data_IF_428101368121
#
_entry.id   IF_428101368121
#
_cell.length_a   1.000
_cell.length_b   1.000
_cell.length_c   1.000
_cell.angle_alpha   90.00
_cell.angle_beta   90.00
_cell.angle_gamma   90.00
#
_symmetry.space_group_name_H-M   'P 1'
#
loop_
_entity.id
_entity.type
_entity.pdbx_description
1 polymer ?
#
# COMPACT_ATOMS: atom_id res chain seq x y z
N UNK A 1 3.64 -10.19 -23.26
CA UNK A 1 2.36 -10.16 -22.26
C UNK A 1 2.74 -11.96 -21.81
N UNK A 2 2.43 -11.64 -20.55
CA UNK A 2 3.03 -12.68 -19.74
C UNK A 2 1.75 -12.92 -18.81
N UNK A 3 0.94 -14.68 -18.94
CA UNK A 3 0.19 -14.30 -18.36
C UNK A 3 0.16 -15.08 -16.63
N UNK A 4 -0.67 -14.62 -15.63
CA UNK A 4 -0.57 -14.78 -14.55
C UNK A 4 -1.65 -15.83 -14.18
N UNK A 5 -1.61 -16.28 -13.04
CA UNK A 5 -2.45 -17.73 -12.87
C UNK A 5 -3.22 -16.77 -11.40
N UNK A 6 -4.43 -15.56 -11.78
CA UNK A 6 -5.10 -15.07 -11.31
C UNK A 6 -5.98 -15.81 -10.85
N UNK A 7 -6.71 -14.82 -9.82
CA UNK A 7 -8.44 -15.34 -9.67
C UNK A 7 -9.26 -13.98 -9.70
N UNK A 8 -10.43 -13.90 -10.21
CA UNK A 8 -10.99 -15.26 -10.43
C UNK A 8 -10.51 -15.72 -11.75
N UNK A 9 -10.21 -14.81 -12.83
CA UNK A 9 -9.68 -15.76 -14.11
C UNK A 9 -8.21 -15.50 -14.32
N UNK A 10 -7.20 -16.18 -14.94
CA UNK A 10 -5.66 -15.41 -15.48
C UNK A 10 -6.17 -14.03 -16.54
N UNK A 11 -4.96 -13.52 -16.55
CA UNK A 11 -5.05 -12.31 -16.68
C UNK A 11 -3.62 -12.18 -17.41
N UNK A 12 -3.86 -11.41 -18.75
CA UNK A 12 -1.94 -10.90 -19.36
C UNK A 12 -1.76 -9.79 -18.84
N UNK A 13 -0.60 -9.16 -18.71
CA UNK A 13 -0.03 -8.58 -18.10
C UNK A 13 1.25 -7.90 -19.17
N UNK A 14 1.77 -6.67 -18.68
CA UNK A 14 2.88 -6.54 -19.65
C UNK A 14 3.51 -6.07 -18.52
N UNK A 15 4.58 -6.52 -18.41
CA UNK A 15 5.79 -6.13 -17.14
C UNK A 15 6.45 -4.62 -17.42
N UNK A 16 6.78 -4.08 -18.63
CA UNK A 16 7.67 -2.78 -19.23
C UNK A 16 6.15 -1.55 -18.45
N UNK A 17 5.03 -2.23 -18.73
CA UNK A 17 3.70 -1.05 -18.42
C UNK A 17 2.98 -1.50 -16.49
N UNK A 18 3.95 -2.07 -15.91
CA UNK A 18 3.47 -2.73 -14.85
C UNK A 18 3.86 -1.26 -13.53
N UNK A 19 3.54 -1.65 -12.32
CA UNK A 19 4.51 -1.06 -11.05
C UNK A 19 3.92 -1.74 -10.11
N UNK A 20 4.87 -1.98 -9.41
CA UNK A 20 4.50 -2.66 -7.97
C UNK A 20 4.11 -0.96 -7.04
N UNK A 21 3.09 -1.34 -6.37
CA UNK A 21 2.54 -0.17 -5.36
C UNK A 21 2.52 -0.76 -3.71
N UNK A 22 3.42 -0.14 -3.18
CA UNK A 22 3.84 -0.88 -2.02
C UNK A 22 2.97 0.89 -0.81
N UNK A 23 2.11 0.44 -0.24
CA UNK A 23 1.11 0.70 0.64
C UNK A 23 1.44 0.65 1.86
N UNK A 24 1.82 2.05 2.60
CA UNK A 24 1.66 2.46 3.51
C UNK A 24 2.74 1.36 5.06
N UNK A 25 3.81 0.51 3.95
CA UNK A 25 4.74 -0.24 4.87
C UNK A 25 5.38 0.56 5.75
N UNK A 26 4.85 0.85 6.62
CA UNK A 26 5.66 2.43 7.78
C UNK A 26 5.88 1.35 8.84
N UNK A 27 6.63 2.17 9.94
CA UNK A 27 6.52 1.58 11.68
C UNK A 27 5.23 1.36 11.97
N UNK A 28 4.35 2.66 11.81
CA UNK A 28 3.30 3.27 11.76
C UNK A 28 2.03 2.14 12.43
N UNK A 29 2.54 0.96 11.25
CA UNK A 29 1.25 0.05 10.80
C UNK A 29 2.25 -1.31 11.04
N UNK A 30 3.46 -1.43 10.82
CA UNK A 30 3.86 -2.91 10.56
C UNK A 30 4.92 -3.10 11.87
N UNK A 31 4.93 -2.28 13.03
CA UNK A 31 6.14 -2.15 13.80
C UNK A 31 5.31 -2.24 15.40
N UNK A 32 5.78 -3.00 16.26
CA UNK A 32 5.33 -2.18 17.79
C UNK A 32 5.85 -0.97 18.37
N UNK A 33 5.03 -0.47 19.30
CA UNK A 33 5.12 0.85 19.44
C UNK A 33 4.47 1.67 18.13
N UNK A 34 4.50 1.42 16.78
CA UNK A 34 3.66 2.21 16.10
C UNK A 34 2.30 2.41 16.18
N UNK A 35 1.62 3.34 15.20
CA UNK A 35 0.09 3.88 15.57
C UNK A 35 -1.04 2.83 15.81
N UNK A 36 -1.08 1.57 15.17
CA UNK A 36 -1.54 0.44 14.81
C UNK A 36 -1.43 -0.39 16.35
N UNK A 37 -0.39 -1.07 16.47
CA UNK A 37 -0.32 -1.08 17.82
C UNK A 37 -0.75 -0.32 19.09
N UNK A 38 -0.49 0.79 19.53
CA UNK A 38 -1.17 1.63 19.88
C UNK A 38 -2.44 1.89 19.85
N UNK A 39 -3.12 1.22 19.15
CA UNK A 39 -4.52 1.81 18.49
C UNK A 39 -5.09 0.12 19.43
N UNK A 40 -4.35 -0.39 19.77
CA UNK A 40 -4.72 -1.86 20.37
C UNK A 40 -5.40 -2.89 18.66
N UNK A 41 -4.38 -2.43 17.71
CA UNK A 41 -4.65 -3.58 16.50
C UNK A 41 -3.56 -4.80 16.30
N UNK A 42 -4.29 -5.99 16.06
CA UNK A 42 -3.14 -6.84 15.90
C UNK A 42 -2.33 -6.97 14.73
N UNK A 43 -0.89 -6.40 14.66
CA UNK A 43 -0.15 -6.52 13.92
C UNK A 43 1.20 -7.95 13.60
N UNK A 44 0.80 -8.81 14.62
CA UNK A 44 1.51 -9.85 14.21
C UNK A 44 1.71 -10.59 13.14
N UNK A 45 1.16 -10.16 12.37
CA UNK A 45 1.00 -10.74 10.83
C UNK A 45 2.16 -9.46 10.00
N UNK A 46 2.00 -8.98 10.43
CA UNK A 46 2.92 -7.91 9.28
C UNK A 46 4.50 -8.28 9.48
N UNK A 47 5.59 -8.93 10.03
CA UNK A 47 6.74 -9.44 9.61
C UNK A 47 6.63 -10.39 8.57
N UNK A 48 5.73 -11.23 8.60
CA UNK A 48 5.57 -11.83 6.80
C UNK A 48 5.06 -10.88 5.74
N UNK A 49 4.36 -10.26 5.93
CA UNK A 49 4.16 -9.28 5.05
C UNK A 49 5.42 -8.08 4.45
N UNK A 50 5.99 -8.00 5.70
CA UNK A 50 7.82 -7.19 5.11
C UNK A 50 8.18 -8.08 4.46
N UNK A 51 8.31 -9.26 5.06
CA UNK A 51 9.27 -10.87 4.01
C UNK A 51 9.18 -10.80 3.17
N UNK A 52 7.48 -10.86 2.17
CA UNK A 52 6.82 -11.43 1.24
C UNK A 52 7.16 -9.98 0.16
N UNK A 53 6.65 -8.83 0.79
CA UNK A 53 7.42 -7.51 0.15
C UNK A 53 8.35 -7.69 -0.44
N UNK A 54 9.95 -7.52 0.55
CA UNK A 54 10.75 -7.54 0.34
C UNK A 54 11.20 -8.56 -0.89
N UNK A 55 10.90 -9.77 -0.89
CA UNK A 55 11.37 -10.54 -1.99
C UNK A 55 10.52 -10.33 -3.37
N UNK A 56 8.99 -9.95 -3.09
CA UNK A 56 8.91 -9.55 -4.61
C UNK A 56 9.67 -8.77 -5.00
N UNK A 57 10.07 -7.74 -4.54
CA UNK A 57 10.42 -6.26 -4.70
C UNK A 57 11.94 -6.47 -5.23
N UNK A 58 12.72 -7.24 -4.54
CA UNK A 58 14.65 -7.72 -4.89
C UNK A 58 13.71 -8.33 -6.65
N UNK A 59 13.03 -9.07 -6.65
CA UNK A 59 12.90 -9.65 -7.68
C UNK A 59 12.35 -8.81 -8.91
N UNK A 60 11.23 -7.76 -8.36
CA UNK A 60 11.11 -6.77 -9.50
C UNK A 60 12.02 -5.74 -9.68
N UNK A 61 12.95 -5.28 -8.94
CA UNK A 61 14.05 -4.45 -9.53
C UNK A 61 15.00 -5.35 -10.85
N UNK A 62 15.46 -6.44 -9.75
CA UNK A 62 15.75 -6.99 -11.61
C UNK A 62 15.30 -7.69 -12.62
N UNK A 63 13.58 -7.61 -12.27
CA UNK A 63 13.03 -7.44 -14.18
C UNK A 63 13.17 -5.96 -14.07
N UNK A 64 13.32 -4.64 -13.62
CA UNK A 64 13.01 -3.35 -14.21
C UNK A 64 11.51 -3.10 -13.88
N UNK A 65 10.68 -3.28 -13.30
CA UNK A 65 9.72 -3.05 -12.80
C UNK A 65 10.08 -1.68 -11.74
N UNK A 66 8.84 -0.84 -12.20
CA UNK A 66 8.66 0.28 -11.28
C UNK A 66 7.97 -0.14 -9.87
N UNK A 67 8.69 0.40 -8.45
CA UNK A 67 8.18 0.54 -7.81
C UNK A 67 7.80 2.00 -7.52
N UNK A 68 7.07 2.20 -6.68
CA UNK A 68 5.84 2.92 -6.04
C UNK A 68 5.78 2.90 -4.40
N UNK A 69 6.40 3.35 -3.87
CA UNK A 69 5.67 3.69 -2.51
C UNK A 69 5.07 4.70 -2.33
N UNK A 70 3.82 4.75 -1.63
CA UNK A 70 2.58 5.36 -1.12
C UNK A 70 2.66 5.14 -0.08
N UNK A 71 2.98 6.42 0.52
CA UNK A 71 3.36 6.60 1.84
C UNK A 71 2.34 7.46 2.94
N UNK A 72 1.76 7.35 4.05
CA UNK A 72 0.91 8.25 4.30
C UNK A 72 1.45 9.13 5.55
N UNK A 73 1.21 10.35 5.18
CA UNK A 73 1.90 11.11 6.72
C UNK A 73 1.21 12.81 6.86
N UNK A 74 1.31 13.23 7.78
CA UNK A 74 0.74 14.65 8.01
C UNK A 74 2.48 15.68 8.41
N UNK A 75 1.77 16.75 7.80
CA UNK A 75 3.00 17.97 8.67
C UNK A 75 2.48 17.95 10.00
N UNK A 76 4.24 18.60 11.04
CA UNK A 76 3.93 18.68 12.34
C UNK A 76 2.76 19.54 12.64
N UNK A 77 2.04 20.30 11.80
CA UNK A 77 1.28 21.17 12.51
C UNK A 77 -0.58 20.54 11.79
N UNK A 78 0.02 19.50 11.27
CA UNK A 78 -1.54 19.28 10.78
C UNK A 78 -2.16 19.75 9.85
N UNK A 79 -1.53 20.85 9.28
CA UNK A 79 -2.04 21.87 8.04
C UNK A 79 -2.34 21.22 6.75
N UNK A 80 -2.20 20.03 6.68
CA UNK A 80 -2.31 18.92 5.32
C UNK A 80 -3.67 18.44 5.67
N UNK A 81 -4.26 17.96 6.95
CA UNK A 81 -4.93 16.66 7.10
C UNK A 81 -6.02 16.96 6.60
N UNK A 82 -6.88 18.34 6.50
CA UNK A 82 -8.28 18.53 6.66
C UNK A 82 -8.85 19.75 7.69
N UNK A 83 -8.37 19.86 8.82
CA UNK A 83 -8.56 20.18 9.81
C UNK A 83 -10.40 19.85 10.76
N UNK A 84 -10.83 20.45 11.65
CA UNK A 84 -11.70 20.05 12.13
C UNK A 84 -13.21 19.92 11.84
N UNK A 85 -13.15 20.60 10.57
CA UNK A 85 -14.24 20.37 9.46
C UNK A 85 -14.10 19.08 8.19
N UNK A 86 -13.01 18.58 8.33
CA UNK A 86 -13.02 17.54 7.39
C UNK A 86 -13.07 15.98 7.94
N UNK A 87 -14.27 14.90 7.55
CA UNK A 87 -13.80 13.85 7.96
C UNK A 87 -12.81 13.36 7.79
N UNK A 88 -11.84 13.07 7.58
CA UNK A 88 -10.31 12.66 7.87
C UNK A 88 -10.28 13.28 9.48
N UNK A 89 -10.20 14.42 10.00
CA UNK A 89 -9.81 14.86 11.23
C UNK A 89 -10.45 14.02 12.18
N UNK A 90 -11.60 13.22 11.86
CA UNK A 90 -12.44 12.79 13.35
C UNK A 90 -12.58 11.13 13.06
N UNK A 91 -11.69 10.85 11.50
CA UNK A 91 -12.15 9.32 10.86
C UNK A 91 -10.43 8.64 10.93
N UNK A 92 -9.83 9.57 10.57
CA UNK A 92 -8.21 8.91 10.40
C UNK A 92 -7.62 8.97 11.69
N UNK A 93 -7.11 7.69 11.90
CA UNK A 93 -6.46 6.70 12.84
C UNK A 93 -5.52 7.39 13.99
N UNK A 94 -4.47 7.91 13.08
CA UNK A 94 -3.49 8.90 13.91
C UNK A 94 -4.13 10.31 14.51
N UNK A 95 -4.88 10.87 13.40
CA UNK A 95 -5.26 12.29 13.96
C UNK A 95 -6.32 12.27 15.12
N UNK A 96 -7.49 11.12 15.20
CA UNK A 96 -7.86 11.09 16.03
C UNK A 96 -7.06 10.51 17.51
N UNK A 97 -6.18 9.67 17.28
CA UNK A 97 -5.53 9.20 18.45
C UNK A 97 -4.73 10.33 19.07
N UNK A 98 -4.07 10.90 18.49
CA UNK A 98 -3.22 12.68 18.89
C UNK A 98 -4.43 13.53 19.05
N UNK A 99 -5.65 13.92 18.98
CA UNK A 99 -6.78 14.80 19.08
C UNK A 99 -7.05 13.96 20.78
N UNK A 100 -7.46 12.84 21.32
CA UNK A 100 -8.04 12.26 22.05
C UNK A 100 -6.55 12.16 23.17
N UNK A 101 -5.61 12.29 22.88
CA UNK A 101 -3.80 11.56 23.38
C UNK A 101 -3.26 12.56 23.38
N UNK A 102 -2.97 13.90 24.07
CA UNK A 102 -2.24 14.81 23.85
C UNK A 102 -0.53 14.32 23.60
N UNK A 103 -0.52 13.39 24.88
CA UNK A 103 1.29 13.21 24.87
C UNK A 103 1.30 12.19 23.60
N UNK A 104 0.26 11.96 22.58
CA UNK A 104 0.74 11.11 21.06
C UNK A 104 0.74 12.89 19.77
N UNK A 105 0.70 13.96 20.40
CA UNK A 105 0.64 14.85 19.55
C UNK A 105 1.91 15.13 18.52
N UNK A 106 2.03 15.21 17.47
CA UNK A 106 3.38 15.22 16.49
C UNK A 106 4.19 13.94 16.61
N UNK A 107 3.93 12.34 17.17
CA UNK A 107 4.04 11.48 17.09
C UNK A 107 3.84 10.89 15.80
N UNK A 108 2.50 10.35 15.39
CA UNK A 108 2.09 9.32 14.76
C UNK A 108 1.94 10.00 13.68
N UNK A 109 2.19 9.32 12.43
CA UNK A 109 2.17 9.26 11.56
C UNK A 109 2.91 10.95 10.58
N UNK A 110 3.24 11.70 11.60
CA UNK A 110 4.18 12.81 11.18
C UNK A 110 5.24 12.98 10.81
N UNK A 111 5.41 13.92 9.95
CA UNK A 111 6.51 14.06 8.98
C UNK A 111 7.65 13.84 9.84
N UNK A 112 8.86 13.46 9.41
CA UNK A 112 10.15 13.15 9.99
C UNK A 112 10.31 12.11 11.26
N UNK A 113 9.37 11.61 12.11
CA UNK A 113 8.97 10.90 13.26
C UNK A 113 9.75 9.66 12.79
N UNK A 114 10.11 8.79 13.73
CA UNK A 114 10.24 7.26 13.67
C UNK A 114 8.60 6.25 12.89
N UNK A 115 7.61 6.76 13.68
CA UNK A 115 6.20 6.51 13.38
C UNK A 115 6.17 6.32 11.87
N UNK A 116 6.28 7.37 11.30
CA UNK A 116 5.71 8.19 9.83
C UNK A 116 7.33 7.54 8.69
N UNK A 117 8.71 6.75 9.86
CA UNK A 117 9.65 6.44 8.32
C UNK A 117 8.48 4.88 7.95
N UNK A 118 9.55 4.68 6.68
CA UNK A 118 9.16 3.08 5.96
C UNK A 118 10.05 2.54 7.07
N UNK A 119 9.64 1.33 7.20
CA UNK A 119 10.42 0.27 7.87
C UNK A 119 11.79 -0.24 7.30
N UNK A 120 12.80 -0.49 8.04
CA UNK A 120 14.06 -0.33 7.39
C UNK A 120 13.94 -1.33 6.73
N UNK A 121 13.74 -2.73 6.27
CA UNK A 121 13.88 -3.87 5.31
C UNK A 121 13.44 -3.11 4.04
N UNK A 122 11.98 -2.28 3.79
CA UNK A 122 11.74 -2.09 2.92
C UNK A 122 11.75 -0.33 2.23
N UNK A 123 13.40 -0.12 2.58
CA UNK A 123 13.54 1.29 2.55
C UNK A 123 13.46 1.51 0.32
N UNK A 124 13.08 2.44 0.24
CA UNK A 124 13.07 3.03 -1.03
C UNK A 124 14.76 2.96 -1.61
N UNK A 125 14.84 2.70 -2.64
CA UNK A 125 16.03 2.56 -3.23
C UNK A 125 16.27 3.66 -4.61
N UNK A 126 17.24 4.18 -5.16
CA UNK A 126 17.41 4.88 -6.23
C UNK A 126 16.22 4.56 -7.50
N UNK A 127 15.30 5.28 -8.02
CA UNK A 127 14.62 4.85 -9.07
C UNK A 127 13.28 4.54 -8.50
N UNK A 128 13.56 3.89 -7.32
CA UNK A 128 12.03 4.16 -6.79
C UNK A 128 11.12 5.54 -6.66
N UNK A 129 9.57 5.35 -6.98
CA UNK A 129 9.06 6.44 -6.60
C UNK A 129 8.39 6.80 -4.91
N UNK A 130 8.64 7.53 -4.27
CA UNK A 130 7.50 7.91 -3.31
C UNK A 130 6.63 8.82 -2.78
N UNK A 131 5.39 8.62 -3.07
CA UNK A 131 4.29 9.68 -3.11
C UNK A 131 4.10 9.55 -1.78
N UNK A 132 3.92 10.48 -1.37
CA UNK A 132 3.40 11.28 -0.11
C UNK A 132 1.45 11.36 0.04
N UNK A 133 1.05 10.78 0.66
CA UNK A 133 -0.39 11.03 0.82
C UNK A 133 -1.14 11.48 1.90
N UNK A 134 -2.47 11.87 2.36
CA UNK A 134 -2.74 12.35 3.54
C UNK A 134 -4.76 12.05 3.67
N UNK A 135 -4.73 10.96 2.70
CA UNK A 135 -5.88 10.17 2.65
C UNK A 135 -5.48 9.21 2.50
N UNK A 136 -7.01 7.71 2.90
CA UNK A 136 -6.50 6.55 2.64
C UNK A 136 -5.99 6.05 0.93
N UNK A 137 -6.54 6.79 0.11
CA UNK A 137 -6.23 6.33 -1.11
C UNK A 137 -4.97 7.01 -1.71
N UNK A 138 -4.15 6.49 -2.43
CA UNK A 138 -2.77 6.92 -2.68
C UNK A 138 -3.16 8.24 -4.10
N UNK A 139 -4.36 7.51 -4.47
CA UNK A 139 -4.76 8.71 -5.92
C UNK A 139 -5.39 10.36 -5.17
N UNK A 140 -5.95 10.47 -3.59
CA UNK A 140 -6.70 12.01 -3.35
C UNK A 140 -5.92 12.43 -3.08
N UNK A 141 -5.53 13.64 -4.01
CA UNK A 141 -4.77 14.70 -3.71
C UNK A 141 -3.38 14.36 -3.78
N UNK A 142 -2.26 13.59 -4.74
CA UNK A 142 -0.77 13.14 -4.86
C UNK A 142 -0.89 13.11 -6.54
N UNK A 143 0.58 13.32 -6.96
CA UNK A 143 0.79 12.64 -8.02
C UNK A 143 0.92 11.78 -8.62
N UNK A 144 0.04 10.52 -8.02
CA UNK A 144 0.20 9.52 -8.33
C UNK A 144 -0.11 8.70 -9.68
N UNK A 145 -1.12 9.40 -10.08
CA UNK A 145 -2.02 9.18 -11.32
C UNK A 145 -0.93 9.53 -12.42
N UNK A 146 -0.36 11.07 -12.48
CA UNK A 146 0.31 11.46 -13.24
C UNK A 146 1.66 11.10 -13.48
N UNK A 147 2.16 10.69 -12.09
CA UNK A 147 3.31 10.20 -12.35
C UNK A 147 3.36 8.58 -13.02
N UNK A 148 2.21 7.71 -12.82
CA UNK A 148 2.14 6.50 -13.48
C UNK A 148 1.79 6.71 -15.56
N UNK A 149 0.81 8.10 -15.56
CA UNK A 149 0.47 7.72 -16.82
C UNK A 149 1.60 8.22 -17.53
N UNK A 150 2.54 9.35 -17.28
CA UNK A 150 3.39 9.61 -17.72
C UNK A 150 4.68 8.79 -18.33
N UNK A 151 4.96 7.49 -17.68
CA UNK A 151 5.42 6.41 -17.47
C UNK A 151 4.98 5.32 -18.87
N UNK A 152 3.78 5.70 -18.59
CA UNK A 152 2.81 4.65 -19.29
C UNK A 152 2.19 3.20 -19.17
N UNK A 153 2.70 3.41 -17.76
CA UNK A 153 2.33 2.51 -16.66
C UNK A 153 0.38 1.98 -16.61
N UNK A 154 0.30 0.66 -16.57
CA UNK A 154 -1.35 0.16 -17.12
C UNK A 154 -1.89 -0.65 -15.79
N UNK A 155 -0.60 -1.96 -15.46
CA UNK A 155 -0.86 -2.41 -14.21
C UNK A 155 -0.13 -2.60 -12.96
N UNK A 156 -1.28 -2.23 -11.98
CA UNK A 156 -0.74 -2.21 -10.28
C UNK A 156 -0.93 -3.02 -9.80
N UNK A 157 0.34 -3.78 -9.09
CA UNK A 157 0.40 -4.72 -7.97
C UNK A 157 0.31 -3.92 -6.63
N UNK A 158 -0.63 -4.43 -6.13
CA UNK A 158 -0.91 -4.00 -4.99
C UNK A 158 -0.24 -4.74 -3.47
N UNK A 159 -0.07 -4.66 -2.83
CA UNK A 159 0.69 -4.66 -1.51
C UNK A 159 1.22 -4.24 0.04
N UNK A 160 0.58 -4.22 0.98
CA UNK A 160 0.96 -3.48 2.24
C UNK A 160 -0.27 -3.27 3.07
N UNK A 161 -0.16 -2.06 4.02
CA UNK A 161 -0.92 -2.48 4.92
C UNK A 161 -1.59 -1.29 4.90
N UNK A 162 -3.19 -0.78 5.31
CA UNK A 162 -4.36 -2.30 5.84
C UNK A 162 -5.15 -2.42 4.58
N UNK A 163 -5.23 -3.94 4.28
CA UNK A 163 -6.11 -4.64 3.03
C UNK A 163 -7.13 -3.71 2.92
N UNK A 164 -7.90 -3.81 4.01
CA UNK A 164 -9.49 -3.45 3.89
C UNK A 164 -9.73 -1.65 3.75
N UNK A 165 -8.41 -0.63 3.91
CA UNK A 165 -8.62 0.41 4.39
C UNK A 165 -7.51 1.45 3.22
N UNK A 166 -6.12 1.30 3.17
CA UNK A 166 -5.66 2.37 2.08
C UNK A 166 -4.98 1.26 1.25
N UNK A 167 -5.08 -0.14 0.99
CA UNK A 167 -4.91 -0.73 -0.18
C UNK A 167 -6.12 -1.06 -0.95
N UNK A 168 -7.36 -1.05 -0.18
CA UNK A 168 -8.71 -1.32 -0.99
C UNK A 168 -8.67 0.05 -1.36
N UNK A 169 -8.62 1.01 -1.02
CA UNK A 169 -8.95 2.42 -1.12
C UNK A 169 -8.42 2.65 -2.58
N UNK A 170 -6.75 2.79 -2.51
CA UNK A 170 -6.25 2.36 -3.59
C UNK A 170 -6.66 2.06 -5.14
N UNK A 171 -6.82 0.59 -4.42
CA UNK A 171 -6.70 -0.34 -5.68
C UNK A 171 -8.31 0.28 -6.19
N UNK A 172 -9.17 0.83 -5.76
CA UNK A 172 -10.57 0.97 -6.17
C UNK A 172 -10.49 2.12 -6.87
N UNK A 173 -9.63 3.44 -6.56
CA UNK A 173 -9.27 4.33 -7.33
C UNK A 173 -8.65 4.04 -8.49
N UNK A 174 -7.90 3.22 -8.56
CA UNK A 174 -7.02 2.98 -9.74
C UNK A 174 -7.94 2.38 -10.30
N UNK A 175 -8.95 1.48 -10.15
CA UNK A 175 -10.00 0.82 -11.42
C UNK A 175 -10.89 2.15 -11.72
N UNK A 176 -11.10 2.68 -11.07
CA UNK A 176 -12.27 4.29 -11.19
C UNK A 176 -11.51 5.08 -12.86
N UNK A 177 -10.29 4.67 -12.48
CA UNK A 177 -9.21 4.89 -13.43
C UNK A 177 -7.88 4.57 -14.66
N UNK A 178 -8.84 3.62 -14.97
CA UNK A 178 -8.84 2.22 -15.60
C UNK A 178 -7.68 1.90 -15.88
N UNK A 179 -6.73 1.72 -14.58
CA UNK A 179 -5.93 0.66 -14.36
C UNK A 179 -6.39 -0.85 -14.47
N UNK A 180 -5.25 -1.82 -14.61
CA UNK A 180 -5.12 -2.97 -14.26
C UNK A 180 -4.76 -3.21 -12.67
N UNK A 181 -5.82 -3.14 -11.52
CA UNK A 181 -5.53 -3.51 -10.36
C UNK A 181 -5.03 -5.15 -9.86
N UNK A 182 -4.37 -5.67 -9.18
CA UNK A 182 -4.04 -6.96 -8.89
C UNK A 182 -3.34 -6.80 -7.22
N UNK A 183 -4.08 -7.41 -7.12
CA UNK A 183 -3.33 -7.21 -5.40
C UNK A 183 -2.70 -8.31 -5.29
N UNK A 184 -1.73 -8.65 -4.46
CA UNK A 184 -1.18 -9.57 -3.98
C UNK A 184 -1.30 -10.14 -2.28
N UNK A 185 -2.73 -11.39 -2.58
CA UNK A 185 -3.25 -11.54 -1.38
C UNK A 185 -2.58 -11.56 0.17
N UNK A 186 -1.69 -12.58 -0.26
CA UNK A 186 -0.65 -12.64 0.77
C UNK A 186 0.83 -11.56 1.17
N UNK A 187 0.86 -11.01 0.59
CA UNK A 187 1.83 -9.74 0.75
C UNK A 187 1.01 -8.43 1.11
N UNK A 188 -0.67 -8.73 1.79
CA UNK A 188 -1.45 -7.70 2.46
C UNK A 188 -2.15 -8.17 3.86
N UNK A 189 -2.30 -6.96 4.90
CA UNK A 189 -2.86 -7.68 6.19
C UNK A 189 -4.23 -6.55 6.88
N UNK A 190 -5.09 -7.03 7.03
CA UNK A 190 -6.44 -6.13 7.33
C UNK A 190 -5.90 -5.35 8.87
N UNK A 191 -6.38 -4.09 8.98
CA UNK A 191 -6.51 -3.42 10.16
C UNK A 191 -7.84 -3.95 11.22
N UNK A 192 -7.74 -4.86 11.28
CA UNK A 192 -8.43 -5.79 12.58
C UNK A 192 -9.10 -7.37 12.26
N UNK A 193 -10.04 -7.49 12.23
CA UNK A 193 -10.54 -9.08 12.17
C UNK A 193 -10.36 -9.78 10.78
N UNK A 194 -9.39 -10.71 10.57
CA UNK A 194 -9.08 -11.33 9.26
C UNK A 194 -10.27 -11.33 8.05
N UNK A 195 -11.55 -11.66 8.64
CA UNK A 195 -12.83 -11.40 7.64
C UNK A 195 -12.85 -10.26 7.09
N UNK A 196 -11.99 -8.87 7.20
CA UNK A 196 -12.47 -8.02 6.57
C UNK A 196 -11.03 -8.22 5.75
N UNK A 197 -10.40 -8.84 6.08
CA UNK A 197 -9.31 -8.81 4.56
C UNK A 197 -10.30 -9.95 3.54
N UNK A 198 -10.74 -10.71 3.67
CA UNK A 198 -11.34 -12.20 2.68
C UNK A 198 -12.74 -11.39 2.34
N UNK A 199 -13.03 -10.15 3.00
CA UNK A 199 -14.01 -9.29 2.31
C UNK A 199 -13.58 -8.51 1.15
N UNK A 200 -12.15 -8.09 1.46
CA UNK A 200 -12.01 -7.13 0.71
C UNK A 200 -11.14 -7.98 -0.75
N UNK A 201 -10.68 -8.85 -0.71
CA UNK A 201 -10.27 -10.14 -1.53
C UNK A 201 -11.11 -10.41 -2.72
N UNK A 202 -12.31 -10.53 -1.92
CA UNK A 202 -14.27 -10.99 -2.99
C UNK A 202 -14.31 -9.92 -3.43
N UNK A 203 -14.39 -8.80 -2.88
CA UNK A 203 -14.71 -7.36 -3.74
C UNK A 203 -13.83 -7.38 -4.83
N UNK A 204 -12.35 -7.43 -4.37
CA UNK A 204 -11.32 -7.54 -5.56
C UNK A 204 -11.82 -8.22 -6.82
N UNK A 205 -11.87 -9.51 -6.46
CA UNK A 205 -11.71 -10.70 -7.28
C UNK A 205 -13.20 -10.40 -8.06
N UNK A 206 -14.22 -9.99 -7.93
CA UNK A 206 -15.75 -9.63 -8.00
C UNK A 206 -15.89 -8.92 -9.02
N UNK A 207 -15.49 -7.53 -8.55
CA UNK A 207 -15.46 -5.84 -8.84
C UNK A 207 -14.55 -4.80 -9.48
N UNK A 208 -13.49 -5.36 -8.60
CA UNK A 208 -12.48 -4.07 -9.03
C UNK A 208 -10.73 -4.27 -9.59
N UNK A 209 -10.58 -5.79 -9.97
CA UNK A 209 -9.36 -6.56 -10.17
C UNK A 209 -9.13 -7.79 -10.32
N UNK A 210 -7.96 -8.48 -10.01
CA UNK A 210 -7.44 -9.61 -9.55
C UNK A 210 -6.53 -9.56 -8.44
N UNK A 211 -6.75 -11.44 -7.88
CA UNK A 211 -5.65 -11.59 -6.43
C UNK A 211 -4.80 -12.49 -7.33
N UNK A 212 -3.39 -12.46 -6.87
CA UNK A 212 -2.16 -13.28 -6.84
C UNK A 212 -1.65 -13.36 -5.81
N UNK A 213 -1.09 -14.49 -5.65
CA UNK A 213 -0.26 -14.99 -4.33
C UNK A 213 1.52 -14.28 -4.72
N UNK A 214 1.87 -14.17 -3.85
CA UNK A 214 3.77 -13.99 -3.92
C UNK A 214 3.93 -14.98 -4.81
N UNK A 215 3.81 -16.41 -4.92
CA UNK A 215 4.42 -17.34 -5.35
C UNK A 215 4.26 -17.17 -6.89
N UNK A 216 3.09 -16.94 -7.02
CA UNK A 216 2.68 -16.65 -8.36
C UNK A 216 3.20 -15.47 -8.70
N UNK A 217 3.65 -14.38 -8.97
CA UNK A 217 4.27 -13.32 -9.03
C UNK A 217 5.86 -13.34 -9.26
N UNK A 218 6.36 -14.35 -8.42
CA UNK A 218 7.71 -14.55 -8.07
C UNK A 218 8.20 -15.26 -9.43
N UNK A 219 7.39 -16.10 -9.65
CA UNK A 219 7.21 -17.38 -10.53
C UNK A 219 7.61 -16.53 -12.30
N UNK A 220 6.41 -15.23 -12.26
CA UNK A 220 6.41 -14.68 -13.36
C UNK A 220 7.70 -13.89 -13.31
N UNK A 221 7.91 -12.85 -12.38
CA UNK A 221 9.43 -12.06 -12.61
C UNK A 221 10.82 -13.32 -12.70
N UNK A 222 10.29 -14.05 -12.37
CA UNK A 222 12.00 -15.02 -12.31
C UNK A 222 11.56 -15.29 -13.70
N UNK A 223 10.74 -15.39 -14.41
CA UNK A 223 10.53 -16.53 -16.16
C UNK A 223 11.26 -14.77 -17.26
N UNK A 224 11.57 -13.99 -16.31
CA UNK A 224 11.85 -12.61 -17.59
C UNK A 224 13.59 -12.19 -17.08
N UNK A 225 13.89 -12.47 -15.80
CA UNK A 225 15.13 -12.05 -15.46
C UNK A 225 16.34 -13.34 -15.75
N UNK A 226 15.91 -14.47 -16.31
CA UNK A 226 16.34 -15.46 -17.47
C UNK A 226 16.94 -15.33 -18.91
#
# INVERSE_FOLDING_TARGET
>A
MLRLQAKPEPVEVDLTKSAFVVVDMQNAFASEGGMLDIAGRDISGAPSVVRSIKTILDAARRAGVLIVYVQMGYKPNLSNSGGPNSPNWHKEMAIHLMNCRPELRGRLLTEGTWDFAIVEELQPQPGDLVVLKTRYSGFVGTSLDSQLRTRGIRYLFFAGIATNVCVESTLRDAYFQDYWPILIADSAMPAGAPSLHEATLYNVENFFGWTITTDEILKTLGSVAS
#
